data_IF_248808262933
#
_entry.id   IF_248808262933
#
_cell.length_a   1.000
_cell.length_b   1.000
_cell.length_c   1.000
_cell.angle_alpha   90.00
_cell.angle_beta   90.00
_cell.angle_gamma   90.00
#
_symmetry.space_group_name_H-M   'P 1'
#
loop_
_entity.id
_entity.type
_entity.pdbx_description
1 polymer ?
#
# COMPACT_ATOMS: atom_id res chain seq x y z
N UNK A 1 -21.61 12.10 -6.93
CA UNK A 1 -20.23 11.43 -6.67
C UNK A 1 -19.92 11.42 -8.45
N UNK A 2 -18.69 12.28 -8.41
CA UNK A 2 -18.30 11.97 -9.65
C UNK A 2 -17.44 10.85 -9.91
N UNK A 3 -17.87 9.85 -10.87
CA UNK A 3 -17.46 8.59 -11.55
C UNK A 3 -15.95 8.93 -11.88
N UNK A 4 -14.78 8.97 -10.97
CA UNK A 4 -13.55 8.85 -11.75
C UNK A 4 -13.49 7.43 -13.19
N UNK A 5 -13.76 8.35 -13.66
CA UNK A 5 -13.91 7.31 -15.25
C UNK A 5 -12.25 6.74 -15.43
N UNK A 6 -11.68 5.69 -15.65
CA UNK A 6 -10.53 5.45 -16.09
C UNK A 6 -10.70 4.54 -17.19
N UNK A 7 -11.10 5.43 -18.48
CA UNK A 7 -11.33 4.84 -19.76
C UNK A 7 -9.83 3.68 -20.31
N UNK A 8 -8.90 4.53 -19.65
CA UNK A 8 -7.46 4.01 -20.36
C UNK A 8 -6.74 3.48 -18.80
N UNK A 9 -6.43 2.64 -18.77
CA UNK A 9 -5.25 2.58 -17.36
C UNK A 9 -4.36 1.27 -17.99
N UNK A 10 -3.21 1.38 -17.52
CA UNK A 10 -1.97 0.34 -18.83
C UNK A 10 -1.43 -0.41 -17.49
N UNK A 11 -1.04 -1.31 -17.58
CA UNK A 11 -0.95 -2.64 -17.01
C UNK A 11 0.68 -2.42 -17.19
N UNK A 12 1.65 -1.76 -16.20
CA UNK A 12 3.42 -1.76 -16.12
C UNK A 12 3.77 -3.08 -15.10
N UNK A 13 4.20 -3.83 -15.80
CA UNK A 13 5.02 -5.73 -15.11
C UNK A 13 6.47 -5.10 -15.01
N UNK A 14 7.23 -5.08 -14.22
CA UNK A 14 8.61 -5.95 -13.98
C UNK A 14 8.43 -7.09 -13.06
N UNK A 15 9.97 -7.67 -13.93
CA UNK A 15 10.08 -9.25 -13.37
C UNK A 15 10.63 -9.12 -12.20
N UNK A 16 11.03 -7.53 -11.26
CA UNK A 16 11.52 -7.37 -9.68
C UNK A 16 10.32 -5.57 -9.57
N UNK A 17 10.45 -5.96 -8.46
CA UNK A 17 9.68 -4.55 -7.85
C UNK A 17 10.49 -3.09 -8.72
N UNK A 18 11.77 -3.35 -8.56
CA UNK A 18 13.11 -2.09 -9.37
C UNK A 18 12.46 -2.24 -10.81
N UNK A 19 12.42 -2.91 -11.53
CA UNK A 19 12.14 -2.85 -12.71
C UNK A 19 11.17 -2.32 -12.92
N UNK A 20 9.84 -2.83 -12.28
CA UNK A 20 8.54 -2.18 -12.23
C UNK A 20 8.79 -0.38 -12.24
N UNK A 21 9.21 -0.15 -11.02
CA UNK A 21 9.71 1.44 -10.43
C UNK A 21 10.16 1.82 -10.92
N UNK A 22 11.01 1.45 -12.27
CA UNK A 22 12.26 2.31 -13.02
C UNK A 22 10.95 2.29 -14.35
N UNK A 23 10.38 1.63 -15.10
CA UNK A 23 9.12 2.03 -15.98
C UNK A 23 8.30 3.12 -15.64
N UNK A 24 7.79 2.74 -13.79
CA UNK A 24 7.43 3.82 -13.92
C UNK A 24 6.99 5.30 -13.88
N UNK A 25 8.45 5.65 -13.89
CA UNK A 25 9.06 7.03 -13.50
C UNK A 25 8.27 7.61 -14.89
N UNK A 26 8.14 7.12 -16.15
CA UNK A 26 7.51 7.89 -17.34
C UNK A 26 5.67 8.30 -16.92
N UNK A 27 5.32 7.36 -15.89
CA UNK A 27 3.52 7.56 -15.65
C UNK A 27 3.52 7.77 -14.43
N UNK A 28 2.39 8.28 -14.96
CA UNK A 28 1.33 8.77 -13.77
C UNK A 28 0.93 6.97 -12.85
N UNK A 29 1.18 6.90 -11.67
CA UNK A 29 0.52 5.29 -11.26
C UNK A 29 -0.60 5.81 -10.54
N UNK A 30 -1.70 4.92 -10.92
CA UNK A 30 -2.93 5.13 -10.04
C UNK A 30 -3.28 4.70 -8.42
N UNK A 31 -3.57 5.89 -8.14
CA UNK A 31 -4.22 5.99 -6.33
C UNK A 31 -4.42 4.61 -6.30
N UNK A 32 -4.24 3.89 -4.91
CA UNK A 32 -4.82 3.10 -4.24
C UNK A 32 -6.33 3.62 -4.11
N UNK A 33 -7.11 4.18 -3.67
CA UNK A 33 -7.74 4.34 -3.69
C UNK A 33 -8.94 4.21 -4.99
N UNK A 34 -8.24 4.78 -6.06
CA UNK A 34 -9.18 3.91 -7.55
C UNK A 34 -8.50 2.74 -7.58
N UNK A 35 -7.75 1.97 -7.34
CA UNK A 35 -8.34 0.44 -7.42
C UNK A 35 -8.70 -0.09 -6.96
N UNK A 36 -8.87 0.24 -5.54
CA UNK A 36 -10.06 -0.12 -4.19
C UNK A 36 -11.18 0.01 -5.19
N UNK A 37 -11.85 1.31 -5.30
CA UNK A 37 -13.04 1.65 -6.09
C UNK A 37 -13.21 0.31 -6.96
N UNK A 38 -12.31 0.34 -8.19
CA UNK A 38 -12.76 -0.39 -9.31
C UNK A 38 -12.90 -1.41 -8.55
N UNK A 39 -12.58 -2.37 -7.47
CA UNK A 39 -12.75 -3.55 -6.99
C UNK A 39 -13.91 -3.60 -6.45
N UNK A 40 -14.79 -2.31 -5.90
CA UNK A 40 -16.01 -2.58 -5.24
C UNK A 40 -17.29 -2.51 -6.00
N UNK A 41 -16.68 -1.75 -7.31
CA UNK A 41 -17.88 -1.23 -8.62
C UNK A 41 -17.81 -2.83 -9.34
N UNK A 42 -16.45 -3.14 -9.75
CA UNK A 42 -16.29 -4.50 -10.57
C UNK A 42 -17.70 -5.47 -10.14
N UNK A 43 -18.58 -5.82 -11.55
CA UNK A 43 -19.31 -6.67 -11.76
C UNK A 43 -18.90 -8.07 -11.06
N UNK A 44 -17.49 -8.90 -11.86
CA UNK A 44 -17.26 -9.77 -12.29
C UNK A 44 -15.81 -9.74 -11.45
N UNK A 45 -15.12 -10.74 -11.24
CA UNK A 45 -13.49 -11.09 -10.53
C UNK A 45 -12.49 -10.49 -12.15
N UNK A 46 -12.90 -10.10 -12.83
CA UNK A 46 -11.93 -9.94 -13.98
C UNK A 46 -10.73 -8.85 -13.65
N UNK A 47 -10.12 -8.33 -14.62
CA UNK A 47 -9.29 -6.99 -14.74
C UNK A 47 -9.02 -6.76 -13.23
N UNK A 48 -9.74 -5.95 -12.37
CA UNK A 48 -9.44 -5.69 -11.48
C UNK A 48 -9.14 -6.53 -10.16
N UNK A 49 -9.61 -7.09 -9.96
CA UNK A 49 -9.51 -8.17 -9.18
C UNK A 49 -7.99 -9.21 -9.11
N UNK A 50 -7.47 -9.06 -10.42
CA UNK A 50 -6.20 -9.97 -10.13
C UNK A 50 -5.13 -8.93 -9.37
N UNK A 51 -3.75 -9.78 -8.35
CA UNK A 51 -2.43 -9.14 -8.43
C UNK A 51 -2.38 -7.71 -8.67
N UNK A 52 -2.38 -6.50 -8.20
CA UNK A 52 -1.40 -5.55 -8.33
C UNK A 52 -0.63 -4.96 -7.17
N UNK A 53 0.56 -4.43 -7.21
CA UNK A 53 0.92 -3.19 -6.40
C UNK A 53 0.36 -2.58 -6.55
N UNK A 54 0.51 -1.41 -5.05
CA UNK A 54 -0.48 0.11 -4.90
C UNK A 54 0.85 1.12 -4.81
N UNK A 55 0.66 1.90 -4.75
CA UNK A 55 1.59 3.22 -4.17
C UNK A 55 1.58 3.13 -2.72
N UNK A 56 0.69 2.40 -2.08
CA UNK A 56 0.93 2.30 -0.53
C UNK A 56 2.05 1.99 0.09
N UNK A 57 2.42 2.76 0.77
CA UNK A 57 3.86 2.34 1.77
C UNK A 57 3.36 1.96 3.27
N UNK A 58 3.91 0.92 3.77
CA UNK A 58 4.17 0.67 5.16
C UNK A 58 5.37 0.94 5.91
N UNK A 59 5.61 1.95 6.29
CA UNK A 59 6.82 2.41 7.19
C UNK A 59 6.93 1.77 8.54
N UNK A 60 8.10 1.19 9.09
CA UNK A 60 7.95 0.86 10.48
C UNK A 60 8.89 1.66 11.07
N UNK A 61 8.88 1.57 12.19
CA UNK A 61 10.24 1.86 13.29
C UNK A 61 9.77 2.57 14.16
N UNK A 62 11.18 2.77 14.90
CA UNK A 62 10.59 3.73 16.42
C UNK A 62 10.57 5.47 16.44
N UNK A 63 9.34 5.72 16.95
CA UNK A 63 8.95 7.21 17.04
C UNK A 63 10.50 8.28 18.15
N UNK A 64 10.63 8.93 17.85
CA UNK A 64 11.81 9.75 19.19
C UNK A 64 11.77 9.12 20.24
N UNK A 65 11.17 8.74 20.92
CA UNK A 65 10.79 8.13 21.83
C UNK A 65 11.21 6.98 22.62
N UNK A 66 11.03 6.03 21.15
CA UNK A 66 11.68 4.66 21.57
C UNK A 66 10.55 3.56 21.09
N UNK A 67 9.14 3.91 20.91
CA UNK A 67 7.59 3.32 20.89
C UNK A 67 7.70 2.67 19.20
N UNK A 68 7.71 1.66 19.21
CA UNK A 68 7.59 1.00 17.35
C UNK A 68 5.87 1.38 17.29
N UNK A 69 6.10 2.03 16.12
CA UNK A 69 5.29 2.35 15.10
C UNK A 69 4.86 1.93 13.77
N UNK A 70 3.70 1.31 13.20
CA UNK A 70 3.54 1.20 11.53
C UNK A 70 2.78 2.68 11.40
N UNK A 71 3.06 3.51 10.15
CA UNK A 71 3.51 4.25 9.45
C UNK A 71 2.32 4.07 8.19
N UNK A 72 1.02 3.59 7.68
CA UNK A 72 0.81 3.54 6.50
C UNK A 72 0.40 4.58 5.68
N UNK A 73 1.06 5.03 4.58
CA UNK A 73 1.25 6.52 3.74
C UNK A 73 0.37 5.98 2.17
N UNK A 74 -0.35 6.65 1.93
CA UNK A 74 -1.04 7.23 0.32
C UNK A 74 -0.67 8.11 0.39
N UNK A 75 0.19 8.01 -1.08
CA UNK A 75 0.97 9.37 -1.36
C UNK A 75 0.19 9.90 -2.05
N UNK A 76 -0.01 11.31 -1.85
CA UNK A 76 -1.05 12.31 -2.90
C UNK A 76 -0.32 13.43 -3.12
N UNK A 77 0.07 14.14 -4.50
CA UNK A 77 0.42 15.17 -5.16
C UNK A 77 -0.24 16.59 -4.55
N UNK A 78 -1.55 16.04 -4.52
CA UNK A 78 -2.25 17.58 -4.01
C UNK A 78 -1.95 17.81 -2.36
N UNK A 79 -1.41 17.00 -1.46
CA UNK A 79 -1.55 17.03 -0.03
C UNK A 79 -0.20 16.97 0.32
N UNK A 80 0.84 17.62 -0.92
CA UNK A 80 2.27 17.14 -0.84
C UNK A 80 2.65 16.39 0.29
N UNK A 81 2.17 14.74 -0.05
CA UNK A 81 2.53 13.55 0.62
C UNK A 81 3.52 13.07 -0.30
N UNK A 82 4.53 13.36 -0.81
CA UNK A 82 5.05 13.20 -2.33
C UNK A 82 5.56 11.31 -2.43
N UNK A 83 5.06 10.67 -3.33
CA UNK A 83 5.63 9.23 -3.32
C UNK A 83 7.09 9.06 -3.22
N UNK A 84 7.70 8.55 -2.50
CA UNK A 84 8.75 7.97 -1.97
C UNK A 84 9.12 7.90 -3.33
N UNK A 85 8.38 6.69 -4.21
CA UNK A 85 8.76 6.39 -5.66
C UNK A 85 9.00 7.26 -6.63
N UNK A 86 8.28 8.82 -6.20
CA UNK A 86 8.41 9.85 -7.58
C UNK A 86 9.75 10.14 -7.00
N UNK A 87 10.62 10.07 -6.30
CA UNK A 87 12.32 10.42 -5.93
C UNK A 87 13.07 9.46 -6.99
N UNK A 88 13.50 9.95 -8.34
CA UNK A 88 14.33 8.86 -8.89
C UNK A 88 15.67 8.51 -8.02
N UNK A 89 16.02 9.21 -7.47
CA UNK A 89 17.24 9.19 -6.62
C UNK A 89 17.41 8.39 -5.24
N UNK A 90 15.34 7.82 -5.11
CA UNK A 90 15.54 7.45 -4.16
C UNK A 90 15.36 5.72 -4.62
N UNK A 91 14.26 5.80 -5.43
CA UNK A 91 14.69 4.58 -6.42
C UNK A 91 15.80 3.92 -6.66
N UNK A 92 16.73 4.87 -7.24
CA UNK A 92 17.65 4.25 -7.52
C UNK A 92 18.51 3.93 -6.27
N UNK A 93 18.84 4.46 -5.32
CA UNK A 93 19.90 4.36 -4.21
C UNK A 93 19.33 2.90 -3.61
N UNK A 94 18.01 2.61 -3.44
CA UNK A 94 16.96 1.62 -2.75
C UNK A 94 17.13 0.09 -3.57
N UNK A 95 17.28 0.74 -5.10
CA UNK A 95 17.44 -1.16 -6.17
C UNK A 95 18.27 -0.84 -6.90
N UNK A 96 19.08 0.00 -7.06
CA UNK A 96 20.32 -0.33 -7.98
C UNK A 96 21.63 -0.51 -6.77
N UNK A 97 21.57 0.46 -5.56
CA UNK A 97 22.78 0.63 -5.02
C UNK A 97 22.74 0.01 -3.48
N UNK A 98 21.24 -0.77 -3.04
CA UNK A 98 21.53 -0.68 -1.81
C UNK A 98 21.28 -2.29 -1.79
N UNK A 99 20.44 -2.75 -2.84
CA UNK A 99 19.60 -3.88 -2.79
C UNK A 99 18.16 -4.23 -1.29
N UNK A 100 17.31 -3.77 -1.65
CA UNK A 100 16.02 -3.51 -0.68
C UNK A 100 16.37 -4.40 0.19
N UNK A 101 16.22 -4.20 1.44
CA UNK A 101 16.41 -4.74 2.42
C UNK A 101 15.16 -5.40 3.37
N UNK A 102 15.21 -6.91 2.57
CA UNK A 102 14.19 -7.71 3.19
C UNK A 102 12.37 -7.32 2.78
N UNK A 103 12.92 -6.97 0.79
CA UNK A 103 11.85 -6.11 0.60
C UNK A 103 11.52 -5.01 0.74
N UNK A 104 11.43 -4.63 1.73
CA UNK A 104 11.59 -2.84 1.79
C UNK A 104 12.50 -1.96 1.45
N UNK A 105 12.20 -0.53 1.52
CA UNK A 105 13.13 0.82 1.17
C UNK A 105 13.69 1.15 2.80
N UNK A 106 14.97 1.24 3.05
CA UNK A 106 15.22 1.99 4.11
C UNK A 106 14.90 3.37 4.05
N UNK A 107 14.48 3.86 5.32
CA UNK A 107 14.46 5.33 5.09
C UNK A 107 14.96 6.00 6.03
N UNK A 108 15.74 6.95 5.81
CA UNK A 108 16.11 8.41 6.80
C UNK A 108 15.64 8.45 7.61
N UNK A 109 16.01 8.53 9.18
CA UNK A 109 14.80 8.81 10.49
C UNK A 109 14.16 9.79 10.25
N UNK A 110 15.23 11.39 9.80
CA UNK A 110 13.63 11.77 9.75
C UNK A 110 12.93 12.06 8.74
N UNK A 111 13.32 11.78 7.76
CA UNK A 111 11.74 11.25 6.56
C UNK A 111 10.49 10.43 7.30
N UNK A 112 11.11 9.17 7.91
CA UNK A 112 9.85 8.74 9.06
C UNK A 112 9.65 9.30 9.86
N UNK A 113 10.44 10.02 10.52
CA UNK A 113 9.64 10.93 11.59
C UNK A 113 8.56 11.93 11.10
N UNK A 114 8.84 12.97 9.44
CA UNK A 114 8.14 14.04 8.93
C UNK A 114 6.74 12.70 8.46
N UNK A 115 7.14 11.61 8.54
CA UNK A 115 5.74 10.58 8.18
C UNK A 115 4.89 10.67 9.42
N UNK A 116 6.03 10.03 10.63
CA UNK A 116 4.80 10.53 11.47
C UNK A 116 3.97 11.58 12.26
N UNK A 117 4.47 12.60 11.85
CA UNK A 117 3.96 14.14 12.25
C UNK A 117 2.63 14.16 11.34
N UNK A 118 2.56 14.07 10.10
CA UNK A 118 1.51 13.54 9.35
C UNK A 118 0.03 12.69 9.81
N UNK A 119 0.02 12.23 10.76
CA UNK A 119 -1.13 11.46 11.08
C UNK A 119 -1.75 11.85 10.93
N UNK A 120 -3.34 11.56 10.28
CA UNK A 120 -4.36 12.52 10.36
C UNK A 120 -4.76 13.27 9.11
N UNK A 121 -3.66 13.20 8.07
CA UNK A 121 -3.46 13.75 6.75
C UNK A 121 -4.82 13.43 5.94
N UNK A 122 -5.73 13.96 5.36
CA UNK A 122 -6.99 13.48 4.58
C UNK A 122 -6.93 14.47 3.10
N UNK A 123 -7.71 13.56 2.24
CA UNK A 123 -7.62 14.50 0.99
C UNK A 123 -8.84 15.12 1.40
N UNK A 124 -8.99 15.83 -0.04
CA UNK A 124 -10.91 16.75 -0.33
C UNK A 124 -11.74 15.87 -0.34
N UNK A 125 -11.63 14.61 -0.26
CA UNK A 125 -12.73 13.41 -0.09
C UNK A 125 -13.15 12.71 0.86
N UNK A 126 -11.94 13.38 2.28
CA UNK A 126 -12.29 12.91 3.57
C UNK A 126 -11.44 11.25 3.70
N UNK A 127 -10.16 10.72 2.50
CA UNK A 127 -9.49 9.54 2.65
C UNK A 127 -8.27 10.25 3.69
N UNK A 128 -8.44 9.07 4.82
CA UNK A 128 -7.40 9.74 5.67
C UNK A 128 -6.34 8.77 4.63
N UNK A 129 -4.99 9.97 4.73
CA UNK A 129 -4.04 9.36 3.43
C UNK A 129 -2.32 9.20 4.53
N UNK A 130 -2.69 9.41 5.77
CA UNK A 130 -1.87 8.20 6.65
C UNK A 130 -2.27 8.05 7.66
N UNK A 131 -1.74 7.02 8.55
CA UNK A 131 -2.02 6.67 9.82
C UNK A 131 -0.91 6.08 10.32
N UNK A 132 -0.70 6.75 11.62
CA UNK A 132 -0.21 6.18 12.25
C UNK A 132 -0.32 5.38 13.51
N UNK A 133 -0.11 4.24 13.64
CA UNK A 133 -0.81 2.98 14.53
C UNK A 133 0.52 2.23 15.30
N UNK A 134 0.28 2.10 16.83
CA UNK A 134 1.03 1.29 17.62
C UNK A 134 1.32 0.16 17.07
N UNK A 135 2.62 -0.54 17.19
CA UNK A 135 3.10 -1.93 16.60
C UNK A 135 1.64 -2.97 17.50
N UNK A 136 1.80 -2.80 18.94
CA UNK A 136 1.18 -3.24 19.98
C UNK A 136 -0.07 -4.01 19.36
N UNK A 137 -0.95 -2.86 18.81
CA UNK A 137 -2.60 -2.78 18.13
C UNK A 137 -2.40 -4.12 17.08
N UNK A 138 -1.72 -3.93 16.70
CA UNK A 138 -1.72 -5.22 15.29
C UNK A 138 -1.52 -6.86 15.95
N UNK A 139 -2.54 -7.75 15.70
CA UNK A 139 -2.37 -8.93 15.67
C UNK A 139 -1.46 -9.57 14.52
N UNK A 140 -1.42 -10.89 14.46
CA UNK A 140 -0.63 -11.87 13.90
C UNK A 140 -0.56 -11.61 12.53
N UNK A 141 0.51 -11.72 11.41
CA UNK A 141 -0.65 -11.96 9.91
C UNK A 141 -0.22 -13.05 9.61
N UNK A 142 -1.43 -13.23 8.71
CA UNK A 142 -1.95 -14.20 8.19
C UNK A 142 -3.70 -14.27 7.99
N UNK A 143 -4.58 -15.67 7.75
CA UNK A 143 -5.88 -15.65 7.17
C UNK A 143 -6.67 -15.42 8.63
N UNK A 144 -8.10 -14.50 7.98
CA UNK A 144 -8.55 -14.07 9.47
C UNK A 144 -10.29 -13.60 8.34
N UNK A 145 -11.48 -13.68 8.92
CA UNK A 145 -12.38 -13.50 9.23
C UNK A 145 -12.66 -12.47 8.72
N UNK A 146 -13.46 -11.99 7.19
CA UNK A 146 -13.21 -10.93 6.66
C UNK A 146 -13.74 -9.52 7.76
N UNK A 147 -14.98 -10.09 8.55
CA UNK A 147 -16.07 -9.38 9.96
C UNK A 147 -14.85 -8.94 10.60
N UNK A 148 -13.56 -9.97 10.98
CA UNK A 148 -13.00 -9.22 11.80
C UNK A 148 -11.65 -8.10 11.50
N UNK A 149 -11.24 -8.45 10.11
CA UNK A 149 -10.47 -7.90 9.35
C UNK A 149 -10.55 -6.63 9.01
N UNK A 150 -12.04 -5.93 8.81
CA UNK A 150 -12.05 -4.46 8.67
C UNK A 150 -11.94 -3.99 9.79
N UNK A 151 -11.83 -4.34 11.05
CA UNK A 151 -11.10 -3.81 11.97
C UNK A 151 -9.55 -3.72 12.39
N UNK A 152 -9.54 -4.52 11.19
CA UNK A 152 -7.96 -4.77 11.18
C UNK A 152 -7.19 -3.28 11.40
N UNK A 153 -6.35 -2.73 11.81
CA UNK A 153 -5.37 -1.64 11.87
C UNK A 153 -4.89 -0.94 10.06
N UNK A 154 -4.11 -2.41 9.76
CA UNK A 154 -3.12 -2.65 8.93
C UNK A 154 -5.09 -2.71 6.96
N UNK A 155 -5.65 -3.14 7.83
CA UNK A 155 -6.53 -3.28 6.23
C UNK A 155 -7.17 -1.56 6.68
N UNK A 156 -7.72 -1.32 7.79
CA UNK A 156 -8.53 -0.09 7.76
C UNK A 156 -7.50 1.19 6.94
N UNK A 157 -6.24 0.83 7.45
CA UNK A 157 -5.19 1.85 6.75
C UNK A 157 -4.94 2.16 5.30
N UNK A 158 -4.90 1.03 4.96
CA UNK A 158 -5.28 0.45 3.23
C UNK A 158 -6.52 0.93 2.59
N UNK A 159 -7.46 0.92 3.60
CA UNK A 159 -9.31 1.46 2.65
C UNK A 159 -8.92 3.11 2.69
N UNK A 160 -8.45 3.51 3.97
CA UNK A 160 -8.14 4.87 3.95
C UNK A 160 -9.70 5.70 4.16
N UNK A 161 -10.83 4.86 4.34
CA UNK A 161 -12.17 5.41 5.35
C UNK A 161 -12.91 3.83 5.59
N UNK A 162 -13.89 4.48 6.46
CA UNK A 162 -14.89 2.87 7.33
C UNK A 162 -15.74 2.40 5.73
N UNK A 163 -16.63 3.61 4.90
CA UNK A 163 -17.63 3.26 4.27
C UNK A 163 -16.80 2.37 2.68
N UNK A 164 -15.12 2.47 2.78
CA UNK A 164 -14.55 1.59 1.76
C UNK A 164 -14.18 0.23 2.32
N UNK A 165 -13.96 0.22 3.67
CA UNK A 165 -13.14 -1.14 4.26
C UNK A 165 -14.51 -2.15 4.36
N UNK A 166 -15.82 -1.78 4.71
CA UNK A 166 -16.51 -2.30 4.17
C UNK A 166 -17.47 -2.99 2.87
N UNK A 167 -17.59 -2.36 2.20
CA UNK A 167 -18.12 -1.56 0.76
C UNK A 167 -16.83 -3.21 -0.05
N UNK A 168 -15.39 -3.38 0.40
CA UNK A 168 -14.51 -4.07 -0.25
C UNK A 168 -14.59 -5.16 0.26
N UNK A 169 -14.75 -5.74 1.78
CA UNK A 169 -15.38 -6.82 2.74
C UNK A 169 -16.59 -7.19 1.85
N UNK A 170 -17.27 -7.06 1.41
CA UNK A 170 -18.65 -7.51 1.22
C UNK A 170 -18.58 -7.68 -0.56
N UNK A 171 -17.56 -7.32 -1.15
CA UNK A 171 -17.28 -7.60 -2.25
C UNK A 171 -16.43 -8.77 -2.41
N UNK A 172 -15.21 -8.73 -1.32
CA UNK A 172 -14.20 -10.14 -0.90
C UNK A 172 -14.87 -11.36 -1.15
N UNK A 173 -16.23 -10.98 0.11
CA UNK A 173 -16.56 -11.68 0.46
C UNK A 173 -17.81 -12.64 -0.26
N UNK A 174 -18.02 -12.32 -1.36
CA UNK A 174 -18.98 -12.76 -2.68
C UNK A 174 -17.88 -12.71 -3.57
N UNK A 175 -16.82 -12.05 -3.55
CA UNK A 175 -16.05 -13.72 -4.45
C UNK A 175 -14.67 -14.61 -4.02
N UNK A 176 -14.80 -14.49 -2.84
CA UNK A 176 -13.23 -15.14 -2.53
C UNK A 176 -13.96 -15.85 -1.12
N UNK A 177 -14.94 -15.59 -0.62
CA UNK A 177 -15.59 -16.14 0.57
C UNK A 177 -15.37 -15.43 2.14
N UNK A 178 -15.59 -15.82 3.29
CA UNK A 178 -15.15 -15.29 4.61
C UNK A 178 -14.14 -14.35 4.45
N UNK A 179 -12.62 -15.25 4.39
CA UNK A 179 -11.59 -15.40 4.84
C UNK A 179 -10.76 -14.64 3.84
N UNK A 180 -10.12 -13.49 4.75
CA UNK A 180 -8.97 -12.47 3.82
C UNK A 180 -7.64 -12.45 4.60
N UNK A 181 -6.57 -12.48 3.59
CA UNK A 181 -5.13 -12.62 4.44
C UNK A 181 -4.28 -11.51 4.42
N UNK A 182 -4.43 -11.37 5.37
CA UNK A 182 -3.38 -9.78 5.68
C UNK A 182 -1.90 -10.53 5.85
N UNK A 183 -1.31 -10.41 5.07
CA UNK A 183 0.44 -10.69 5.00
C UNK A 183 0.80 -9.51 5.33
N UNK A 184 1.99 -9.75 6.42
CA UNK A 184 2.91 -8.49 7.32
C UNK A 184 4.05 -9.26 7.61
N UNK A 185 4.99 -8.14 7.30
CA UNK A 185 6.24 -8.72 8.09
C UNK A 185 6.78 -7.30 9.33
N UNK A 186 7.17 -8.06 9.92
CA UNK A 186 8.12 -6.81 11.31
C UNK A 186 9.11 -6.41 10.91
N UNK A 187 9.70 -5.27 11.03
CA UNK A 187 10.80 -4.53 10.75
C UNK A 187 11.66 -5.08 11.87
N UNK A 188 13.02 -5.64 11.33
CA UNK A 188 13.81 -6.37 12.74
C UNK A 188 15.33 -5.62 12.46
N UNK A 189 15.24 -4.86 11.98
CA UNK A 189 16.70 -3.61 11.13
C UNK A 189 16.47 -2.39 12.51
N UNK A 190 17.20 -1.70 12.77
CA UNK A 190 17.91 -0.57 13.71
C UNK A 190 17.43 0.63 13.12
N UNK A 191 16.75 0.72 11.91
CA UNK A 191 16.38 1.50 10.95
C UNK A 191 14.90 2.11 10.55
N UNK A 192 14.00 2.64 9.54
CA UNK A 192 12.61 2.42 9.72
C UNK A 192 12.79 1.70 8.32
N UNK A 193 12.15 0.83 7.73
CA UNK A 193 11.69 0.27 6.69
C UNK A 193 10.82 0.40 6.01
N UNK A 194 10.09 1.16 4.64
CA UNK A 194 8.84 1.22 4.11
C UNK A 194 8.62 0.01 3.18
N UNK A 195 7.70 -0.67 2.81
CA UNK A 195 7.49 -1.85 2.03
C UNK A 195 5.73 -1.38 1.36
N UNK A 196 6.20 -1.47 -0.05
CA UNK A 196 5.35 -1.63 -0.88
C UNK A 196 3.82 -2.50 -0.50
N UNK A 197 2.72 -2.35 -0.71
CA UNK A 197 1.62 -3.17 -0.31
C UNK A 197 0.64 -3.55 -2.00
N UNK A 198 0.65 -4.87 -1.82
CA UNK A 198 0.25 -5.59 -2.94
C UNK A 198 -1.18 -5.84 -2.79
N UNK A 199 -2.28 -5.85 -3.82
CA UNK A 199 -3.85 -6.22 -3.43
C UNK A 199 -3.80 -7.85 -4.21
N UNK A 200 -4.35 -8.47 -4.07
CA UNK A 200 -4.66 -9.93 -4.80
C UNK A 200 -5.93 -10.47 -4.72
N UNK A 201 -6.32 -11.92 -4.83
CA UNK A 201 -7.49 -11.85 -4.80
C UNK A 201 -7.66 -12.94 -3.48
N UNK A 202 -6.79 -13.03 -2.93
CA UNK A 202 -6.61 -14.18 -1.62
C UNK A 202 -6.57 -13.06 -0.36
N UNK A 203 -6.25 -11.16 -0.53
CA UNK A 203 -6.07 -10.25 0.26
C UNK A 203 -5.13 -9.06 0.06
N UNK A 204 -4.70 -8.62 1.14
CA UNK A 204 -3.70 -7.66 1.34
C UNK A 204 -2.48 -7.96 1.66
N UNK A 205 -1.29 -7.56 1.35
CA UNK A 205 -0.29 -7.84 1.71
C UNK A 205 1.26 -6.94 1.18
N UNK A 206 2.13 -7.18 2.05
CA UNK A 206 3.06 -6.60 1.90
C UNK A 206 4.88 -6.97 1.02
N UNK A 207 5.33 -6.01 0.57
CA UNK A 207 6.67 -6.40 0.36
C UNK A 207 7.28 -7.33 0.88
N UNK A 208 8.38 -8.07 0.44
CA UNK A 208 9.11 -8.97 1.56
C UNK A 208 8.34 -10.27 1.77
N UNK A 209 7.00 -10.18 1.43
CA UNK A 209 6.22 -11.38 2.02
C UNK A 209 5.79 -12.59 1.25
N UNK A 210 6.21 -13.91 1.28
CA UNK A 210 6.11 -14.86 0.33
C UNK A 210 6.34 -14.91 -0.78
N UNK A 211 5.84 -14.82 -2.03
CA UNK A 211 6.48 -15.01 -3.29
C UNK A 211 6.78 -13.51 -4.11
N UNK A 212 6.10 -12.69 -3.53
CA UNK A 212 6.28 -11.03 -4.05
C UNK A 212 7.62 -11.04 -3.41
N UNK A 213 8.50 -11.53 -3.66
CA UNK A 213 10.21 -11.06 -3.60
C UNK A 213 10.57 -10.59 -5.33
N UNK A 214 9.50 -11.17 -6.24
CA UNK A 214 10.13 -11.00 -7.46
C UNK A 214 9.34 -9.85 -8.00
N UNK A 215 8.64 -10.04 -8.67
CA UNK A 215 7.50 -8.95 -9.71
C UNK A 215 6.51 -8.08 -8.99
N UNK A 216 6.13 -6.95 -9.46
CA UNK A 216 5.64 -5.86 -9.54
C UNK A 216 4.28 -5.29 -10.63
N UNK A 217 3.56 -5.16 -10.13
CA UNK A 217 2.46 -4.83 -11.27
C UNK A 217 1.52 -3.60 -10.90
N UNK A 218 2.21 -2.45 -11.60
CA UNK A 218 1.40 -0.97 -11.04
C UNK A 218 -0.20 -0.92 -12.08
N UNK A 219 -0.78 0.12 -12.03
CA UNK A 219 -1.40 0.53 -12.96
C UNK A 219 -1.50 1.62 -13.22
N UNK A 220 -0.96 1.90 -14.25
CA UNK A 220 -0.73 3.36 -14.56
C UNK A 220 -1.98 3.85 -15.27
N UNK A 221 -1.96 5.47 -15.42
CA UNK A 221 -2.63 5.93 -16.01
C UNK A 221 -2.80 6.82 -16.92
N UNK A 222 -3.14 7.14 -18.18
CA UNK A 222 -2.87 7.51 -19.34
C UNK A 222 -3.57 9.48 -18.61
N UNK A 223 -2.29 10.49 -18.95
CA UNK A 223 -3.05 11.42 -18.61
C UNK A 223 -3.97 12.47 -20.01
#
# INVERSE_FOLDING_TARGET
>A
MQEVYFEKATEIYGESICDALTICQDYSIASAFSILDRRIQSTVRGKYWKWYTTPILLAQGKTKNGNDVHVLVHPSKESGIGHLLENPDYVERACVQSRLVDGGIPLARETFHALISRDAVEDKYKNRLVSVTDKKLWESSGKRDITNAVQHPFYRGIMGKEYRAEKYAAKHKRFFGKEISLLFKENKTDFPLARLVFLYEGGIQLAGVCSMNGSARFLAIEE
#
